data_IF_758180994427
#
_entry.id   IF_758180994427
#
_cell.length_a   1.000
_cell.length_b   1.000
_cell.length_c   1.000
_cell.angle_alpha   90.00
_cell.angle_beta   90.00
_cell.angle_gamma   90.00
#
_symmetry.space_group_name_H-M   'P 1'
#
loop_
_entity.id
_entity.type
_entity.pdbx_description
1 polymer ?
#
# COMPACT_ATOMS: atom_id res chain seq x y z
N UNK A 1 51.81 -29.99 24.07
CA UNK A 1 51.30 -30.01 23.18
C UNK A 1 49.64 -29.92 24.00
N UNK A 2 49.32 -28.43 24.25
CA UNK A 2 48.41 -28.13 24.88
C UNK A 2 47.20 -27.85 24.07
N UNK A 3 45.89 -28.60 23.77
CA UNK A 3 44.80 -27.87 23.02
C UNK A 3 44.31 -27.16 23.96
N UNK A 4 44.05 -25.73 24.29
CA UNK A 4 42.64 -24.96 24.65
C UNK A 4 41.76 -24.92 24.01
N UNK A 5 40.93 -25.83 23.98
CA UNK A 5 39.70 -25.86 23.30
C UNK A 5 38.28 -24.57 24.39
N UNK A 6 38.67 -23.56 23.03
CA UNK A 6 37.61 -22.21 23.67
C UNK A 6 36.04 -22.62 23.91
N UNK A 7 35.71 -23.12 24.60
CA UNK A 7 33.97 -23.49 24.47
C UNK A 7 33.92 -22.22 24.36
N UNK A 8 33.33 -21.40 23.69
CA UNK A 8 32.40 -20.07 23.74
C UNK A 8 30.91 -20.41 24.07
N UNK A 9 30.33 -20.39 25.28
CA UNK A 9 29.47 -19.91 26.18
C UNK A 9 28.59 -19.07 26.35
N UNK A 10 28.61 -18.42 24.37
CA UNK A 10 28.19 -17.29 24.88
C UNK A 10 26.77 -17.00 25.14
N UNK A 11 26.17 -16.47 26.43
CA UNK A 11 24.76 -16.34 27.20
C UNK A 11 24.21 -15.36 25.93
N UNK A 12 23.47 -15.48 25.22
CA UNK A 12 22.45 -15.18 23.77
C UNK A 12 21.72 -14.06 25.00
N UNK A 13 22.17 -13.03 25.46
CA UNK A 13 21.12 -12.19 25.88
C UNK A 13 20.82 -11.77 24.63
N UNK A 14 19.42 -11.58 23.85
CA UNK A 14 19.03 -11.26 22.86
C UNK A 14 18.94 -9.77 23.17
N UNK A 15 19.53 -8.76 22.31
CA UNK A 15 19.98 -7.52 22.31
C UNK A 15 18.17 -6.74 21.76
N UNK A 16 17.53 -6.76 22.46
CA UNK A 16 16.25 -5.84 21.21
C UNK A 16 16.35 -5.52 19.70
N UNK A 17 15.70 -6.54 18.98
CA UNK A 17 15.55 -5.94 17.74
C UNK A 17 14.88 -5.31 17.04
N UNK A 18 14.87 -3.86 16.22
CA UNK A 18 14.00 -3.20 15.59
C UNK A 18 13.61 -3.88 14.68
N UNK A 19 12.31 -4.09 14.33
CA UNK A 19 11.68 -4.62 13.51
C UNK A 19 12.06 -4.19 11.70
N UNK A 20 13.14 -3.08 11.78
CA UNK A 20 13.84 -2.86 10.68
C UNK A 20 14.68 -3.74 10.54
N UNK A 21 15.58 -3.86 11.22
CA UNK A 21 16.96 -4.48 11.43
C UNK A 21 16.55 -6.03 11.14
N UNK A 22 15.16 -6.54 12.32
CA UNK A 22 14.55 -7.97 11.94
C UNK A 22 14.39 -8.12 10.47
N UNK A 23 13.91 -7.64 9.37
CA UNK A 23 13.24 -7.35 8.18
C UNK A 23 14.51 -7.58 7.25
N UNK A 24 15.51 -6.79 7.59
CA UNK A 24 16.63 -6.91 6.68
C UNK A 24 17.72 -7.74 6.76
N UNK A 25 18.18 -8.38 7.97
CA UNK A 25 18.65 -9.44 8.26
C UNK A 25 18.16 -10.99 7.80
N UNK A 26 16.97 -10.80 7.19
CA UNK A 26 16.77 -12.10 6.46
C UNK A 26 17.65 -12.15 4.73
N UNK A 27 18.52 -10.68 4.86
CA UNK A 27 18.76 -11.31 3.55
C UNK A 27 20.37 -10.68 3.34
N UNK A 28 20.46 -10.84 4.62
CA UNK A 28 22.06 -10.09 4.87
C UNK A 28 22.23 -8.78 5.01
N UNK A 29 21.10 -8.37 5.31
CA UNK A 29 21.74 -6.84 5.18
C UNK A 29 21.44 -5.72 3.70
N UNK A 30 21.23 -4.79 4.17
CA UNK A 30 20.87 -3.51 2.67
C UNK A 30 22.13 -3.94 1.52
N UNK A 31 23.08 -3.76 2.10
CA UNK A 31 23.98 -4.48 0.74
C UNK A 31 23.83 -5.49 -0.17
N UNK A 32 23.36 -6.60 0.56
CA UNK A 32 23.08 -8.15 -0.17
C UNK A 32 21.74 -7.64 -0.74
N UNK A 33 20.34 -7.08 0.29
CA UNK A 33 19.19 -6.44 -0.91
C UNK A 33 20.14 -6.03 -2.23
N UNK A 34 20.69 -5.00 -2.25
CA UNK A 34 21.04 -3.74 -3.02
C UNK A 34 21.54 -4.42 -4.14
N UNK A 35 22.56 -5.43 -3.83
CA UNK A 35 23.26 -6.09 -4.98
C UNK A 35 21.97 -7.00 -5.71
N UNK A 36 21.32 -7.48 -5.39
CA UNK A 36 20.04 -8.52 -6.24
C UNK A 36 19.69 -7.72 -7.28
N UNK A 37 19.55 -6.60 -7.72
CA UNK A 37 19.07 -5.17 -8.24
C UNK A 37 17.79 -5.89 -8.38
N UNK A 38 16.67 -5.03 -9.56
CA UNK A 38 15.52 -5.53 -9.63
C UNK A 38 15.20 -6.33 -10.38
N UNK A 39 13.63 -7.49 -10.04
CA UNK A 39 13.34 -8.41 -10.67
C UNK A 39 12.78 -8.05 -11.73
N UNK A 40 12.08 -8.88 -12.60
CA UNK A 40 11.28 -8.83 -13.59
C UNK A 40 9.94 -8.33 -13.22
N UNK A 41 9.60 -7.27 -13.20
CA UNK A 41 8.28 -6.52 -13.16
C UNK A 41 7.24 -7.00 -14.19
N UNK A 42 7.48 -7.30 -15.42
CA UNK A 42 6.60 -7.95 -16.75
C UNK A 42 6.13 -9.36 -16.43
N UNK A 43 7.08 -10.06 -15.24
CA UNK A 43 5.99 -10.99 -14.52
C UNK A 43 5.84 -11.37 -13.19
N UNK A 44 4.70 -12.23 -13.15
CA UNK A 44 4.46 -12.58 -11.69
C UNK A 44 5.45 -13.22 -10.95
N UNK A 45 5.65 -12.73 -9.69
CA UNK A 45 6.57 -13.10 -8.92
C UNK A 45 7.16 -14.90 -8.59
N UNK A 46 7.45 -15.81 -8.45
CA UNK A 46 7.56 -16.83 -8.11
C UNK A 46 8.33 -17.47 -6.92
N UNK A 47 8.66 -18.68 -6.22
CA UNK A 47 9.52 -19.39 -5.51
C UNK A 47 10.90 -18.43 -5.49
N UNK A 48 11.29 -18.58 -6.82
CA UNK A 48 12.60 -18.21 -7.12
C UNK A 48 13.10 -16.42 -7.12
N UNK A 49 12.20 -15.67 -7.30
CA UNK A 49 12.30 -14.14 -6.89
C UNK A 49 11.49 -13.91 -5.99
N UNK A 50 11.52 -14.55 -4.92
CA UNK A 50 10.70 -14.23 -4.00
C UNK A 50 11.32 -13.77 -2.80
N UNK A 51 11.48 -12.53 -2.23
CA UNK A 51 12.82 -12.22 -1.16
C UNK A 51 12.25 -10.71 -0.67
N UNK A 52 13.14 -9.99 -0.12
CA UNK A 52 13.52 -8.73 0.23
C UNK A 52 13.80 -7.81 -1.54
N UNK A 53 13.97 -6.35 -1.71
CA UNK A 53 14.09 -5.82 -2.53
C UNK A 53 14.42 -4.73 -2.63
N UNK A 54 15.18 -3.77 -3.49
CA UNK A 54 15.48 -2.28 -3.02
C UNK A 54 14.65 -0.90 -4.32
N UNK A 55 14.31 0.07 -3.65
CA UNK A 55 13.47 1.19 -4.69
C UNK A 55 13.89 2.24 -3.76
N UNK A 56 13.75 3.21 -4.54
CA UNK A 56 14.09 5.05 -4.37
C UNK A 56 12.18 5.36 -3.47
N UNK A 57 12.33 5.89 -2.92
CA UNK A 57 10.69 6.75 -2.36
C UNK A 57 11.39 8.12 -2.00
N UNK A 58 10.54 8.85 -1.67
CA UNK A 58 10.57 10.54 -1.15
C UNK A 58 11.48 10.55 -0.38
N UNK A 59 11.80 9.38 0.66
CA UNK A 59 12.40 9.38 1.49
C UNK A 59 13.77 9.09 1.52
N UNK A 60 14.07 7.98 0.08
CA UNK A 60 15.24 7.20 -0.01
C UNK A 60 14.70 6.02 -0.08
N UNK A 61 16.00 5.48 0.13
CA UNK A 61 15.88 3.81 -0.56
C UNK A 61 15.30 2.90 0.52
N UNK A 62 13.83 2.82 -0.18
CA UNK A 62 13.05 1.60 0.57
C UNK A 62 13.40 0.31 0.61
N UNK A 63 13.29 -0.39 0.91
CA UNK A 63 13.38 -2.28 0.87
C UNK A 63 12.15 -2.78 1.38
N UNK A 64 11.54 -3.52 0.28
CA UNK A 64 10.39 -4.04 -0.13
C UNK A 64 9.75 -5.38 -0.46
N UNK A 65 9.02 -6.11 0.34
CA UNK A 65 8.64 -7.64 -0.16
C UNK A 65 8.24 -7.94 -1.47
N UNK A 66 8.36 -9.05 -1.81
CA UNK A 66 8.03 -9.51 -2.93
C UNK A 66 8.07 -11.18 -3.01
N UNK A 67 7.12 -11.49 -3.01
CA UNK A 67 6.99 -13.35 -3.79
C UNK A 67 5.46 -13.92 -2.48
N UNK A 68 6.31 -15.02 -2.33
CA UNK A 68 5.29 -16.45 -2.18
C UNK A 68 5.12 -16.06 -0.94
N UNK A 69 3.80 -16.09 -0.65
CA UNK A 69 3.29 -16.03 0.82
C UNK A 69 3.80 -16.97 2.11
N UNK A 70 4.33 -18.29 1.51
CA UNK A 70 5.19 -19.82 2.06
C UNK A 70 6.17 -19.30 2.43
N UNK A 71 6.48 -18.85 1.58
CA UNK A 71 8.54 -18.60 2.16
C UNK A 71 8.76 -16.73 2.39
N UNK A 72 8.08 -15.78 2.48
CA UNK A 72 8.28 -15.13 2.90
C UNK A 72 8.05 -14.74 4.68
N UNK A 73 8.08 -13.70 5.28
CA UNK A 73 8.85 -13.81 6.56
C UNK A 73 8.03 -12.29 7.36
N UNK A 74 6.76 -11.87 6.33
CA UNK A 74 6.72 -10.49 6.76
C UNK A 74 5.24 -10.49 7.26
N UNK A 75 5.17 -10.92 8.06
CA UNK A 75 3.27 -11.51 9.07
C UNK A 75 4.14 -10.77 10.61
N UNK A 76 3.20 -9.76 10.67
CA UNK A 76 3.03 -8.43 11.74
C UNK A 76 2.13 -8.95 13.01
N UNK A 77 1.74 -8.81 14.06
CA UNK A 77 0.78 -8.18 15.25
C UNK A 77 1.33 -7.48 15.97
N UNK A 78 0.53 -6.55 15.70
CA UNK A 78 0.79 -5.44 16.21
C UNK A 78 -0.81 -4.84 16.74
N UNK A 79 -1.44 -3.91 17.45
CA UNK A 79 -2.36 -3.69 18.25
C UNK A 79 -3.95 -4.01 18.43
N UNK A 80 -3.75 -5.22 18.66
CA UNK A 80 -4.87 -6.55 18.60
C UNK A 80 -5.12 -6.77 17.27
N UNK A 81 -4.14 -6.09 16.16
CA UNK A 81 -4.24 -6.90 14.45
C UNK A 81 -3.33 -7.59 13.97
N UNK A 82 -3.55 -8.50 13.31
CA UNK A 82 -2.86 -8.98 12.20
C UNK A 82 -2.56 -8.21 10.79
N UNK A 83 -0.86 -8.21 10.25
CA UNK A 83 -0.43 -7.28 9.34
C UNK A 83 0.45 -8.31 8.82
N UNK A 84 0.20 -7.64 7.07
CA UNK A 84 1.29 -8.02 6.82
C UNK A 84 2.09 -6.75 5.89
N UNK A 85 3.66 -6.92 6.00
CA UNK A 85 4.60 -5.94 6.22
C UNK A 85 4.64 -5.81 4.79
N UNK A 86 4.26 -4.70 3.90
CA UNK A 86 4.59 -4.11 2.50
C UNK A 86 6.03 -4.01 2.32
N UNK A 87 6.76 -2.88 3.39
CA UNK A 87 7.87 -2.09 3.22
C UNK A 87 8.57 -1.62 3.97
N UNK A 88 9.86 -1.45 4.58
CA UNK A 88 10.17 -0.45 5.34
C UNK A 88 10.84 0.69 4.11
N UNK A 89 9.81 1.90 4.58
CA UNK A 89 10.30 3.30 3.51
C UNK A 89 11.83 3.73 3.71
N UNK A 90 12.09 5.16 2.86
CA UNK A 90 13.23 5.34 2.91
C UNK A 90 13.72 6.05 3.96
N UNK A 91 12.84 6.79 5.30
CA UNK A 91 12.74 7.18 6.30
C UNK A 91 13.42 5.99 7.37
N UNK A 92 13.13 5.22 7.12
CA UNK A 92 13.05 3.53 8.41
C UNK A 92 11.23 3.47 8.90
N UNK A 93 10.28 3.96 8.15
CA UNK A 93 9.37 3.68 8.58
C UNK A 93 8.95 2.88 8.18
N UNK A 94 7.81 1.70 8.56
CA UNK A 94 7.80 0.13 8.53
C UNK A 94 6.29 0.60 8.18
N UNK A 95 5.65 0.21 6.36
CA UNK A 95 4.87 0.36 5.81
C UNK A 95 3.90 -1.10 5.72
N UNK A 96 2.84 -1.34 6.50
CA UNK A 96 1.72 -2.39 6.58
C UNK A 96 0.48 -2.02 6.57
N UNK A 97 -0.29 -3.17 5.80
CA UNK A 97 -1.21 -3.73 5.55
C UNK A 97 -2.34 -4.44 6.43
N UNK A 98 -3.57 -4.51 6.75
CA UNK A 98 -4.41 -5.01 7.43
C UNK A 98 -4.50 -6.21 7.02
N UNK A 99 -4.74 -7.07 7.78
CA UNK A 99 -4.65 -8.62 7.64
C UNK A 99 -5.70 -9.47 8.78
N UNK A 100 -6.61 -8.94 9.21
CA UNK A 100 -7.67 -9.25 10.31
C UNK A 100 -7.07 -9.03 12.08
N UNK A 101 -7.87 -9.61 12.62
CA UNK A 101 -7.58 -9.73 14.35
C UNK A 101 -6.75 -10.46 15.10
N UNK A 102 -5.97 -9.84 15.99
CA UNK A 102 -5.15 -10.71 16.53
C UNK A 102 -5.71 -12.18 17.40
N UNK A 103 -7.13 -11.92 17.31
CA UNK A 103 -7.81 -12.85 17.93
C UNK A 103 -8.32 -13.97 16.95
N UNK A 104 -8.33 -13.79 15.39
CA UNK A 104 -8.43 -14.81 14.66
C UNK A 104 -7.10 -15.90 14.41
N UNK A 105 -6.03 -15.00 14.60
CA UNK A 105 -4.37 -15.77 15.04
C UNK A 105 -4.75 -16.95 16.30
N UNK A 106 -5.13 -16.18 17.56
CA UNK A 106 -5.33 -16.77 18.31
C UNK A 106 -6.00 -18.15 18.56
N UNK A 107 -7.00 -18.26 17.75
CA UNK A 107 -7.75 -18.47 17.64
C UNK A 107 -7.53 -20.28 16.86
N UNK A 108 -6.36 -19.24 15.27
CA UNK A 108 -5.76 -20.22 13.92
C UNK A 108 -4.52 -21.29 14.68
N UNK A 109 -4.14 -20.33 15.21
CA UNK A 109 -2.42 -20.41 15.67
C UNK A 109 -1.68 -20.01 14.27
N UNK A 110 -2.07 -19.35 13.50
CA UNK A 110 -1.70 -18.80 11.79
C UNK A 110 -2.15 -17.53 11.44
N UNK A 111 -1.07 -17.03 10.93
CA UNK A 111 -2.04 -15.75 10.16
C UNK A 111 -2.97 -15.90 9.28
N UNK A 112 -3.67 -15.42 8.96
CA UNK A 112 -4.87 -14.86 7.84
C UNK A 112 -3.94 -14.98 6.52
N UNK A 113 -4.87 -15.94 5.71
CA UNK A 113 -4.25 -16.07 4.49
C UNK A 113 -5.13 -15.39 3.28
N UNK A 114 -6.43 -15.90 3.47
CA UNK A 114 -7.62 -15.67 2.91
C UNK A 114 -8.61 -15.65 3.98
N UNK A 115 -9.60 -14.98 3.01
CA UNK A 115 -10.91 -14.48 4.23
C UNK A 115 -11.37 -13.30 4.32
N UNK A 116 -13.07 -12.98 4.79
CA UNK A 116 -13.82 -11.78 4.97
C UNK A 116 -12.98 -10.82 6.01
N UNK A 117 -12.58 -11.64 6.82
CA UNK A 117 -11.67 -11.19 8.49
C UNK A 117 -10.57 -10.25 7.69
N UNK A 118 -9.97 -10.80 6.37
CA UNK A 118 -8.80 -9.47 5.51
C UNK A 118 -8.46 -8.59 5.55
N UNK A 119 -10.20 -8.12 5.08
CA UNK A 119 -10.52 -7.11 4.58
C UNK A 119 -11.40 -6.13 5.94
N UNK A 120 -11.49 -4.46 6.28
CA UNK A 120 -12.63 -4.00 7.05
C UNK A 120 -13.82 -3.90 6.76
N UNK A 121 -14.38 -4.66 5.39
CA UNK A 121 -15.61 -4.43 4.84
C UNK A 121 -15.59 -4.47 3.58
N UNK A 122 -17.05 -4.40 2.89
CA UNK A 122 -17.55 -4.20 1.26
C UNK A 122 -18.25 -3.19 1.31
N UNK A 123 -17.18 -1.76 0.72
CA UNK A 123 -17.56 -0.49 0.18
C UNK A 123 -17.24 0.05 -0.93
N UNK A 124 -18.02 1.04 -1.47
CA UNK A 124 -17.22 1.64 -3.07
C UNK A 124 -16.33 2.50 -2.46
N UNK A 125 -15.75 3.21 -3.60
CA UNK A 125 -14.38 3.76 -3.65
C UNK A 125 -14.89 5.42 -3.60
N UNK A 126 -15.76 5.46 -4.36
CA UNK A 126 -17.01 6.76 -4.65
C UNK A 126 -18.24 5.97 -5.15
N UNK A 127 -19.11 6.94 -4.28
CA UNK A 127 -20.50 6.48 -4.22
C UNK A 127 -21.19 7.45 -5.90
N UNK A 128 -20.59 7.97 -6.54
CA UNK A 128 -20.20 8.72 -7.53
C UNK A 128 -19.31 8.31 -8.80
N UNK A 129 -19.75 8.62 -9.92
CA UNK A 129 -18.28 7.90 -11.11
C UNK A 129 -18.10 8.86 -11.77
N UNK A 130 -19.10 9.56 -12.53
CA UNK A 130 -19.96 10.11 -13.50
C UNK A 130 -18.92 11.73 -13.67
N UNK A 131 -17.84 11.94 -12.75
CA UNK A 131 -16.59 13.12 -13.08
C UNK A 131 -15.36 12.72 -12.77
N UNK A 132 -14.06 13.06 -13.72
CA UNK A 132 -12.71 12.34 -12.91
C UNK A 132 -12.63 12.35 -11.56
N UNK A 133 -13.07 13.52 -10.86
CA UNK A 133 -12.63 13.88 -9.45
C UNK A 133 -12.90 12.60 -8.93
N UNK A 134 -13.88 11.99 -8.92
CA UNK A 134 -13.85 10.68 -8.31
C UNK A 134 -12.93 9.33 -8.16
N UNK A 135 -11.81 9.63 -9.00
CA UNK A 135 -10.81 9.04 -8.76
C UNK A 135 -9.77 9.48 -7.57
N UNK A 136 -10.15 10.58 -7.30
CA UNK A 136 -9.13 10.95 -5.91
C UNK A 136 -9.76 10.21 -4.91
N UNK A 137 -8.70 10.21 -3.93
CA UNK A 137 -8.98 9.41 -2.25
C UNK A 137 -9.13 10.98 -1.16
N UNK A 138 -9.24 11.99 -2.11
CA UNK A 138 -9.99 13.44 -2.00
C UNK A 138 -10.03 14.09 -3.27
N UNK A 139 -11.47 14.92 -3.04
CA UNK A 139 -11.66 15.44 -4.50
C UNK A 139 -12.00 17.21 -4.52
N UNK A 140 -12.12 17.47 -5.44
CA UNK A 140 -12.97 19.08 -5.52
C UNK A 140 -14.58 19.17 -5.06
N UNK A 141 -14.73 20.07 -4.36
CA UNK A 141 -16.04 20.64 -4.52
C UNK A 141 -17.04 19.33 -4.03
N UNK A 142 -18.41 19.84 -3.86
CA UNK A 142 -19.55 18.89 -3.16
C UNK A 142 -19.40 17.71 -3.90
N UNK A 143 -19.93 16.38 -3.88
CA UNK A 143 -19.94 15.49 -4.44
C UNK A 143 -21.45 15.74 -5.12
N UNK A 144 -21.57 15.47 -6.38
CA UNK A 144 -22.90 15.46 -7.12
C UNK A 144 -22.66 16.77 -8.16
N UNK A 145 -21.41 17.55 -7.80
CA UNK A 145 -21.26 19.02 -8.74
C UNK A 145 -20.12 18.37 -9.57
N UNK A 146 -20.40 18.88 -10.92
CA UNK A 146 -19.01 18.77 -11.59
C UNK A 146 -18.12 19.64 -11.63
N UNK A 147 -17.16 19.34 -12.00
CA UNK A 147 -15.29 19.92 -12.01
C UNK A 147 -15.15 20.27 -13.42
N UNK A 148 -14.77 21.27 -13.24
CA UNK A 148 -14.87 22.18 -14.18
C UNK A 148 -12.40 22.49 -14.60
N UNK A 149 -12.34 22.31 -14.21
CA UNK A 149 -10.69 22.34 -14.78
C UNK A 149 -10.22 21.26 -13.49
N UNK A 150 -9.01 20.65 -13.99
CA UNK A 150 -8.13 19.87 -13.45
C UNK A 150 -7.96 20.50 -12.23
N UNK A 151 -7.06 21.55 -12.28
CA UNK A 151 -5.66 21.73 -10.88
C UNK A 151 -6.42 23.05 -10.26
N UNK A 152 -6.25 23.61 -8.99
CA UNK A 152 -6.65 24.92 -9.01
C UNK A 152 -6.96 24.79 -7.50
N UNK A 153 -6.82 25.78 -6.84
CA UNK A 153 -7.21 26.32 -4.89
C UNK A 153 -8.75 26.32 -5.02
N UNK A 154 -9.59 26.10 -5.66
CA UNK A 154 -10.97 26.26 -5.39
C UNK A 154 -11.94 25.13 -5.69
N UNK A 155 -13.42 24.51 -5.31
CA UNK A 155 -14.19 23.90 -5.09
C UNK A 155 -14.01 22.93 -6.82
N UNK A 156 -14.03 23.61 -8.46
CA UNK A 156 -13.94 23.67 -8.98
C UNK A 156 -13.07 22.68 -9.76
N UNK A 157 -11.96 22.86 -9.18
CA UNK A 157 -10.64 21.88 -9.45
C UNK A 157 -11.36 20.20 -9.35
N UNK A 158 -10.99 19.58 -9.95
CA UNK A 158 -10.96 18.24 -9.79
C UNK A 158 -9.97 17.51 -8.47
N UNK A 159 -8.68 18.63 -8.32
CA UNK A 159 -7.70 17.79 -7.49
C UNK A 159 -7.50 18.38 -6.07
N UNK A 160 -8.45 20.19 -5.70
CA UNK A 160 -8.61 20.57 -4.76
C UNK A 160 -9.17 19.65 -3.58
N UNK A 161 -8.18 18.89 -2.58
CA UNK A 161 -8.81 17.67 -1.96
C UNK A 161 -9.33 18.10 -0.46
N UNK A 162 -10.69 18.58 -1.03
CA UNK A 162 -11.49 19.37 -0.03
C UNK A 162 -12.56 18.26 0.49
N UNK A 163 -13.17 17.34 -0.10
CA UNK A 163 -13.61 16.80 0.00
C UNK A 163 -13.44 14.78 -0.11
N UNK A 164 -13.79 14.19 1.22
CA UNK A 164 -12.95 12.74 1.09
C UNK A 164 -13.67 12.06 -0.27
N UNK A 165 -13.12 10.93 -0.52
CA UNK A 165 -13.93 9.60 -1.01
C UNK A 165 -14.80 9.03 -0.02
N UNK A 166 -15.64 7.69 -0.30
CA UNK A 166 -16.61 7.15 -0.11
C UNK A 166 -15.34 6.06 1.09
N UNK A 167 -14.26 5.59 0.18
CA UNK A 167 -13.09 4.56 1.20
C UNK A 167 -12.65 5.50 2.05
N UNK A 168 -12.26 6.82 1.75
CA UNK A 168 -11.63 7.30 3.16
C UNK A 168 -12.57 7.77 4.06
N UNK A 169 -13.75 7.85 3.92
CA UNK A 169 -14.46 8.09 5.21
C UNK A 169 -14.27 6.60 5.79
N UNK A 170 -14.79 5.86 5.33
CA UNK A 170 -14.65 4.42 5.91
C UNK A 170 -13.62 4.01 6.35
N UNK A 171 -11.80 4.51 5.76
CA UNK A 171 -11.16 4.13 6.59
C UNK A 171 -10.85 4.73 7.72
N UNK A 172 -10.89 6.31 7.71
CA UNK A 172 -11.16 7.49 9.18
C UNK A 172 -11.91 6.72 10.18
N UNK A 173 -13.00 6.46 10.09
CA UNK A 173 -14.14 5.45 10.70
C UNK A 173 -13.25 4.55 11.13
N UNK A 174 -12.90 3.61 10.42
CA UNK A 174 -12.19 2.38 11.26
C UNK A 174 -10.75 2.65 11.66
N UNK A 175 -9.85 3.85 11.31
CA UNK A 175 -9.07 4.64 12.24
C UNK A 175 -9.39 5.05 13.49
N UNK A 176 -10.22 5.60 13.26
CA UNK A 176 -10.99 6.45 14.75
C UNK A 176 -11.69 5.11 16.07
N UNK A 177 -12.08 4.09 15.46
CA UNK A 177 -12.51 3.05 16.09
C UNK A 177 -11.70 2.15 17.13
N UNK A 178 -10.53 2.34 16.05
CA UNK A 178 -9.92 1.03 16.46
C UNK A 178 -8.33 1.41 16.49
N UNK A 179 -7.65 3.08 16.69
CA UNK A 179 -6.31 3.18 16.56
C UNK A 179 -6.50 4.54 17.73
N UNK A 180 -7.30 5.25 17.40
CA UNK A 180 -7.11 6.76 18.07
C UNK A 180 -7.21 6.39 19.64
N UNK A 181 -6.73 7.16 20.06
CA UNK A 181 -6.71 6.93 22.15
C UNK A 181 -5.88 6.14 22.62
N UNK A 182 -5.89 5.12 21.53
CA UNK A 182 -5.58 4.17 21.82
C UNK A 182 -3.45 3.82 22.50
N UNK A 183 -3.41 3.44 23.39
CA UNK A 183 -1.85 3.34 23.89
C UNK A 183 -0.56 3.34 22.47
N UNK A 184 -0.94 2.37 21.59
CA UNK A 184 -0.18 2.08 20.79
C UNK A 184 0.02 3.47 19.74
N UNK A 185 -0.93 4.22 19.30
CA UNK A 185 -1.11 5.06 18.63
C UNK A 185 0.09 5.67 18.18
N UNK A 186 0.59 6.04 19.20
CA UNK A 186 2.57 6.81 18.99
C UNK A 186 3.30 6.13 18.53
N UNK A 187 2.98 4.91 18.02
CA UNK A 187 3.97 3.70 17.60
C UNK A 187 3.49 4.22 15.73
N UNK A 188 2.29 4.50 15.28
CA UNK A 188 2.30 5.25 14.27
C UNK A 188 3.01 6.41 13.62
N UNK A 189 3.33 6.39 12.11
CA UNK A 189 4.41 7.50 11.96
C UNK A 189 3.36 8.07 10.68
N UNK A 190 3.42 9.22 10.61
CA UNK A 190 2.93 9.95 9.59
C UNK A 190 3.98 10.19 8.31
N UNK A 191 3.30 9.32 6.90
CA UNK A 191 4.15 8.94 5.81
C UNK A 191 3.49 9.30 4.87
N UNK A 192 4.10 9.20 3.82
CA UNK A 192 3.13 9.63 2.43
C UNK A 192 2.37 8.51 2.13
N UNK A 193 1.15 8.84 1.89
CA UNK A 193 0.19 8.29 0.67
C UNK A 193 0.02 8.65 -0.60
N UNK A 194 0.44 7.87 -1.35
CA UNK A 194 -0.01 8.43 -3.16
C UNK A 194 -1.14 8.27 -3.98
N UNK A 195 -1.58 9.15 -4.11
CA UNK A 195 -3.28 8.83 -5.28
C UNK A 195 -2.36 9.25 -6.35
N UNK A 196 -1.87 9.79 -6.75
CA UNK A 196 -0.56 10.02 -8.09
C UNK A 196 -1.74 9.97 -9.74
N UNK A 197 -2.69 11.40 -9.16
CA UNK A 197 -3.21 11.97 -10.50
C UNK A 197 -2.31 12.33 -11.27
N UNK A 198 -0.83 12.16 -11.70
CA UNK A 198 -0.59 12.56 -12.88
C UNK A 198 -0.89 11.75 -13.61
N UNK A 199 -0.74 12.24 -15.42
CA UNK A 199 -0.98 11.59 -16.24
C UNK A 199 -0.26 10.76 -16.90
N UNK A 200 -0.77 10.25 -18.00
CA UNK A 200 0.01 9.01 -18.56
C UNK A 200 1.21 9.57 -19.82
N UNK A 201 0.33 10.44 -20.06
CA UNK A 201 1.00 11.66 -21.25
C UNK A 201 2.29 12.54 -20.61
N UNK A 202 1.95 12.53 -19.45
CA UNK A 202 2.82 13.44 -18.55
C UNK A 202 4.45 12.18 -18.62
N UNK A 203 4.37 11.49 -18.59
CA UNK A 203 5.24 10.51 -18.54
C UNK A 203 5.78 9.37 -19.43
N UNK A 204 4.63 9.48 -20.21
CA UNK A 204 4.78 8.32 -21.95
C UNK A 204 5.35 9.15 -23.65
N UNK A 205 4.85 10.43 -23.27
CA UNK A 205 5.08 11.09 -24.54
C UNK A 205 4.22 10.82 -25.46
N UNK A 206 2.77 10.12 -25.11
CA UNK A 206 1.70 10.16 -26.12
C UNK A 206 0.89 11.71 -25.69
N UNK A 207 0.40 11.33 -27.31
CA UNK A 207 -0.12 12.71 -27.86
C UNK A 207 -2.23 12.95 -27.15
N UNK A 208 -2.27 11.54 -26.35
CA UNK A 208 -3.69 11.38 -25.96
C UNK A 208 -3.86 12.39 -24.68
N UNK A 209 -4.50 13.76 -25.46
CA UNK A 209 -5.12 14.75 -24.51
C UNK A 209 -6.01 13.82 -23.27
N UNK A 210 -5.59 14.14 -22.20
CA UNK A 210 -6.20 13.73 -20.71
C UNK A 210 -6.59 15.55 -20.00
N UNK A 211 -7.74 14.95 -19.99
CA UNK A 211 -8.54 16.76 -19.16
C UNK A 211 -8.19 16.95 -17.88
N UNK A 212 -9.20 15.56 -17.28
CA UNK A 212 -8.76 15.04 -16.04
C UNK A 212 -9.98 16.13 -15.00
N UNK A 213 -10.86 16.52 -15.46
CA UNK A 213 -12.11 17.53 -15.36
C UNK A 213 -13.48 16.70 -15.57
N UNK A 214 -14.73 17.01 -15.25
CA UNK A 214 -15.70 16.50 -15.97
C UNK A 214 -15.77 15.51 -16.57
N UNK A 215 -16.48 14.80 -17.51
CA UNK A 215 -16.70 13.47 -18.17
C UNK A 215 -15.51 13.48 -19.16
N UNK A 216 -14.45 14.45 -19.48
CA UNK A 216 -13.42 14.13 -20.31
C UNK A 216 -12.56 13.24 -20.11
N UNK A 217 -12.11 12.29 -21.29
CA UNK A 217 -11.24 11.35 -21.18
C UNK A 217 -10.14 11.73 -20.26
N UNK A 218 -9.54 10.62 -19.81
CA UNK A 218 -8.25 11.02 -19.09
C UNK A 218 -7.67 9.42 -18.11
N UNK A 219 -6.22 9.33 -19.07
CA UNK A 219 -5.30 8.48 -18.68
C UNK A 219 -4.60 8.84 -17.30
N UNK A 220 -4.66 7.82 -16.39
CA UNK A 220 -3.77 8.70 -15.69
C UNK A 220 -1.81 7.70 -15.72
N UNK A 221 -1.35 8.15 -15.27
CA UNK A 221 0.21 7.72 -15.08
C UNK A 221 1.06 6.49 -14.36
N UNK A 222 -0.10 5.77 -13.14
CA UNK A 222 -0.06 4.32 -12.78
C UNK A 222 -0.70 3.70 -14.08
N UNK A 223 -1.76 4.04 -15.21
CA UNK A 223 -2.11 3.10 -16.02
C UNK A 223 -0.66 2.50 -17.05
N UNK A 224 -0.54 3.97 -17.11
CA UNK A 224 0.79 3.77 -18.42
C UNK A 224 1.82 2.48 -17.49
N UNK A 225 2.50 3.06 -16.81
CA UNK A 225 3.48 2.42 -15.73
C UNK A 225 3.40 0.67 -15.48
N UNK A 226 2.34 0.05 -15.07
CA UNK A 226 1.72 -0.92 -14.63
C UNK A 226 1.12 -1.95 -16.28
N UNK A 227 0.49 -1.26 -17.45
CA UNK A 227 -0.65 -1.47 -18.19
C UNK A 227 0.99 -1.80 -19.34
N UNK A 228 1.55 -0.39 -19.30
CA UNK A 228 2.38 -0.59 -20.42
C UNK A 228 3.74 -0.71 -20.85
N UNK A 229 4.43 -0.08 -19.84
CA UNK A 229 5.66 -0.16 -19.75
C UNK A 229 6.37 -1.33 -18.59
N UNK A 230 5.29 -1.70 -17.74
CA UNK A 230 5.58 -2.68 -16.71
C UNK A 230 7.25 -2.41 -15.59
N UNK A 231 6.52 -0.32 -15.54
CA UNK A 231 7.96 -0.40 -14.69
C UNK A 231 7.41 0.70 -13.33
N UNK A 232 6.83 -0.30 -12.51
CA UNK A 232 6.21 0.79 -11.51
C UNK A 232 7.51 1.55 -10.39
N UNK A 233 6.95 2.69 -9.73
CA UNK A 233 7.44 3.08 -9.09
C UNK A 233 7.03 3.61 -7.12
N UNK A 234 7.81 3.75 -6.62
CA UNK A 234 7.70 3.72 -5.19
C UNK A 234 7.61 5.63 -5.00
N UNK A 235 7.49 6.43 -5.69
CA UNK A 235 7.82 7.83 -6.28
C UNK A 235 6.26 7.60 -6.60
N UNK A 236 5.96 9.39 -6.04
CA UNK A 236 4.52 10.20 -5.99
C UNK A 236 5.10 10.90 -6.75
N UNK A 237 4.71 11.70 -8.16
CA UNK A 237 5.19 13.02 -8.71
C UNK A 237 4.64 14.33 -8.08
N UNK A 238 3.16 14.12 -7.92
CA UNK A 238 2.62 15.21 -7.78
C UNK A 238 1.97 15.33 -6.55
N UNK A 239 3.06 16.92 -5.38
CA UNK A 239 3.10 17.22 -3.72
C UNK A 239 1.44 16.71 -3.68
N UNK A 240 0.33 17.40 -4.31
CA UNK A 240 -0.93 17.50 -4.17
C UNK A 240 -1.67 15.91 -4.04
N UNK A 241 -0.90 14.83 -4.33
CA UNK A 241 -1.10 14.05 -4.24
C UNK A 241 -0.68 12.79 -2.94
N UNK A 242 0.39 13.66 -2.40
CA UNK A 242 1.47 12.89 -1.34
C UNK A 242 0.14 13.34 0.07
N UNK A 243 -0.59 12.39 -0.02
CA UNK A 243 -1.21 12.77 1.58
C UNK A 243 -0.51 12.09 2.72
N UNK A 244 -0.41 13.39 3.75
CA UNK A 244 -0.34 13.35 5.00
C UNK A 244 -0.82 14.17 6.20
N UNK A 245 -0.33 14.08 7.18
CA UNK A 245 -1.41 14.51 8.60
C UNK A 245 -0.59 15.36 8.65
N UNK A 246 0.38 15.85 8.93
CA UNK A 246 1.00 17.22 9.56
C UNK A 246 2.36 17.39 8.59
N UNK A 247 2.87 16.68 7.60
CA UNK A 247 3.87 16.96 6.62
C UNK A 247 3.85 17.58 5.81
N UNK A 248 3.83 18.61 5.28
CA UNK A 248 3.67 20.19 4.73
C UNK A 248 4.87 20.11 3.58
N UNK A 249 5.79 19.58 3.82
CA UNK A 249 7.45 20.00 3.22
C UNK A 249 7.22 19.24 1.86
N UNK A 250 7.17 17.85 1.64
CA UNK A 250 6.97 16.54 1.27
C UNK A 250 5.49 15.81 0.82
N UNK A 251 4.66 16.41 1.72
CA UNK A 251 3.46 15.73 1.74
C UNK A 251 2.33 17.07 1.53
N UNK A 252 1.40 16.89 1.41
CA UNK A 252 0.06 17.76 1.70
C UNK A 252 -0.75 18.47 2.61
N UNK A 253 -0.47 17.32 4.06
CA UNK A 253 -0.84 18.10 5.39
C UNK A 253 -2.74 17.87 4.95
N UNK A 254 -3.34 16.75 4.17
CA UNK A 254 -4.55 16.72 4.44
C UNK A 254 -5.16 15.89 4.77
N UNK A 255 -4.39 14.45 5.76
CA UNK A 255 -5.39 14.19 5.99
C UNK A 255 -5.46 13.98 7.54
N UNK A 256 -6.37 13.51 8.00
CA UNK A 256 -7.52 13.92 9.38
C UNK A 256 -6.62 12.52 10.55
N UNK A 257 -6.43 11.16 9.31
CA UNK A 257 -5.60 10.42 10.09
C UNK A 257 -4.35 9.51 9.66
N UNK A 258 -3.55 9.65 9.90
CA UNK A 258 -2.28 8.73 8.92
C UNK A 258 -2.26 7.03 8.34
N UNK A 259 -4.16 7.23 7.63
CA UNK A 259 -4.14 5.64 6.99
C UNK A 259 -4.42 6.34 5.46
N UNK A 260 -4.15 4.89 5.18
CA UNK A 260 -4.50 4.83 3.44
C UNK A 260 -4.74 3.59 2.82
N UNK A 261 -4.64 3.67 2.01
CA UNK A 261 -4.39 2.15 0.65
C UNK A 261 -3.24 2.03 0.19
N UNK A 262 -2.66 0.88 0.13
CA UNK A 262 -1.78 0.22 -0.74
C UNK A 262 -1.91 1.02 -2.50
N UNK A 263 -0.76 0.95 -2.80
CA UNK A 263 -0.74 1.97 -4.46
C UNK A 263 -0.47 0.29 -5.40
N UNK A 264 -1.21 0.72 -6.41
CA UNK A 264 -1.23 -0.29 -7.66
C UNK A 264 0.40 -0.33 -8.30
N UNK A 265 1.42 0.43 -7.90
CA UNK A 265 3.06 0.14 -8.06
C UNK A 265 3.40 -0.55 -6.66
N UNK A 266 2.77 -0.25 -5.87
CA UNK A 266 3.61 -1.17 -4.47
C UNK A 266 2.66 -2.80 -5.04
N UNK A 267 1.43 -2.88 -5.07
CA UNK A 267 1.07 -4.10 -5.73
C UNK A 267 2.12 -4.81 -6.67
N UNK A 268 2.27 -4.37 -7.76
CA UNK A 268 3.07 -4.65 -8.98
C UNK A 268 4.97 -5.23 -8.60
N UNK A 269 5.33 -4.31 -7.67
CA UNK A 269 6.70 -4.77 -6.88
C UNK A 269 6.58 -5.87 -5.93
N UNK A 270 5.57 -6.37 -5.73
CA UNK A 270 4.93 -7.17 -4.62
C UNK A 270 5.04 -8.72 -5.56
N UNK A 271 5.14 -8.27 -6.74
CA UNK A 271 4.42 -9.44 -7.50
C UNK A 271 3.50 -9.68 -8.15
N UNK A 272 2.45 -8.67 -8.22
CA UNK A 272 1.13 -8.93 -8.99
C UNK A 272 1.26 -7.93 -10.80
N UNK A 273 0.57 -8.66 -11.50
CA UNK A 273 1.08 -7.79 -12.95
C UNK A 273 -0.63 -8.32 -13.46
N UNK A 274 -0.93 -7.18 -14.50
CA UNK A 274 -2.24 -7.16 -15.34
C UNK A 274 -2.55 -8.52 -15.85
N UNK A 275 -3.11 -8.79 -16.04
CA UNK A 275 -4.11 -9.44 -16.68
C UNK A 275 -3.33 -11.07 -16.20
N UNK A 276 -2.83 -11.31 -15.23
CA UNK A 276 -2.66 -12.51 -14.59
C UNK A 276 -2.50 -12.86 -13.48
N UNK A 277 -3.37 -14.00 -13.37
CA UNK A 277 -3.57 -14.62 -11.45
C UNK A 277 -1.90 -14.72 -10.39
N UNK A 278 -2.12 -14.74 -9.83
CA UNK A 278 -0.84 -14.87 -8.54
C UNK A 278 -1.42 -15.50 -7.22
N UNK A 279 -2.31 -16.43 -7.07
CA UNK A 279 -2.64 -16.79 -5.69
C UNK A 279 -1.84 -17.18 -4.88
N UNK A 280 -0.58 -17.31 -5.11
CA UNK A 280 0.82 -17.68 -4.00
C UNK A 280 1.02 -16.40 -3.58
N UNK A 281 0.79 -15.32 -4.29
CA UNK A 281 1.63 -14.00 -3.31
C UNK A 281 0.71 -13.56 -2.28
N UNK A 282 1.84 -12.64 -1.37
CA UNK A 282 1.40 -12.42 0.22
C UNK A 282 0.07 -11.32 0.03
N UNK A 283 -0.29 -10.59 -0.79
CA UNK A 283 -1.33 -9.81 -1.26
C UNK A 283 -2.46 -10.60 -1.69
N UNK A 284 -2.41 -11.26 -1.78
CA UNK A 284 -3.76 -12.37 -2.18
C UNK A 284 -4.50 -12.82 -1.31
N UNK A 285 -5.75 -12.72 -0.96
CA UNK A 285 -6.78 -12.88 0.27
C UNK A 285 -8.57 -13.24 -0.16
N UNK A 286 -8.42 -13.54 -1.33
CA UNK A 286 -10.05 -14.02 -1.58
C UNK A 286 -11.13 -13.05 -2.24
N UNK A 287 -10.33 -11.91 -1.26
CA UNK A 287 -11.40 -10.85 -1.79
C UNK A 287 -10.60 -9.45 -2.23
N UNK A 288 -11.83 -8.55 -3.25
CA UNK A 288 -10.63 -7.62 -4.35
C UNK A 288 -11.12 -6.88 -3.37
N UNK A 289 -10.01 -5.85 -3.47
CA UNK A 289 -9.74 -4.54 -2.77
C UNK A 289 -9.64 -3.37 -4.09
N UNK A 290 -9.68 -2.39 -3.51
CA UNK A 290 -9.02 -1.28 -3.90
C UNK A 290 -7.80 -0.80 -3.93
N UNK A 291 -7.35 0.10 -4.55
CA UNK A 291 -5.87 0.50 -4.52
C UNK A 291 -6.09 2.14 -4.65
N UNK A 292 -4.85 2.82 -4.12
CA UNK A 292 -5.37 4.45 -3.52
C UNK A 292 -4.90 4.89 -5.36
N UNK A 293 -4.63 4.25 -6.12
CA UNK A 293 -4.09 4.38 -7.37
C UNK A 293 -4.92 4.83 -8.84
N UNK A 294 -5.50 5.88 -9.25
CA UNK A 294 -6.25 5.86 -10.02
C UNK A 294 -5.88 5.29 -11.82
N UNK A 295 -7.08 4.81 -12.24
CA UNK A 295 -6.99 3.97 -13.88
C UNK A 295 -6.81 4.80 -14.87
N UNK A 296 -8.08 4.95 -15.19
CA UNK A 296 -8.54 6.28 -16.29
C UNK A 296 -10.55 6.71 -15.82
N UNK A 297 -10.22 7.87 -16.70
CA UNK A 297 -12.26 8.33 -16.86
C UNK A 297 -12.11 7.91 -18.14
N UNK A 298 -13.17 6.51 -18.50
CA UNK A 298 -13.81 6.69 -19.91
C UNK A 298 -14.88 7.77 -19.89
N UNK A 299 -14.55 8.19 -21.03
CA UNK A 299 -15.69 8.95 -21.70
C UNK A 299 -16.56 8.95 -22.36
N UNK A 300 -16.90 7.09 -23.17
CA UNK A 300 -17.88 7.20 -23.41
C UNK A 300 -18.62 6.27 -22.71
N UNK A 301 -18.51 5.71 -20.86
CA UNK A 301 -18.80 4.86 -20.74
C UNK A 301 -19.64 5.72 -19.24
N UNK A 302 -18.42 7.51 -19.10
CA UNK A 302 -18.90 8.28 -18.46
C UNK A 302 -18.22 7.85 -17.08
N UNK A 303 -17.52 7.05 -17.16
CA UNK A 303 -16.75 5.99 -15.59
C UNK A 303 -15.48 6.69 -14.97
N UNK A 304 -15.64 7.05 -13.73
CA UNK A 304 -14.48 6.90 -13.36
C UNK A 304 -13.70 5.32 -12.66
N UNK A 305 -12.61 5.29 -12.96
CA UNK A 305 -12.03 3.67 -12.58
C UNK A 305 -10.60 3.81 -11.77
N UNK A 306 -10.32 3.15 -11.23
CA UNK A 306 -9.28 2.89 -10.43
C UNK A 306 -8.79 1.68 -9.98
N UNK A 307 -7.41 1.35 -9.50
CA UNK A 307 -6.84 0.44 -9.92
C UNK A 307 -7.35 -0.93 -8.33
N UNK A 308 -7.50 -1.73 -8.82
CA UNK A 308 -7.67 -2.88 -7.54
C UNK A 308 -7.29 -3.98 -7.85
N UNK A 309 -7.18 -5.16 -6.61
CA UNK A 309 -6.46 -6.06 -7.15
C UNK A 309 -7.73 -7.54 -6.83
N UNK A 310 -7.25 -8.34 -7.57
CA UNK A 310 -9.08 -9.16 -7.70
C UNK A 310 -9.00 -10.30 -6.71
N UNK A 311 -9.69 -11.17 -6.93
CA UNK A 311 -10.07 -12.49 -6.35
C UNK A 311 -9.12 -13.43 -6.65
N UNK A 312 -7.93 -13.51 -7.68
CA UNK A 312 -6.94 -14.29 -7.79
C UNK A 312 -5.63 -13.49 -7.98
N UNK A 313 -5.53 -12.77 -6.84
CA UNK A 313 -4.75 -11.59 -7.22
C UNK A 313 -4.11 -10.95 -8.38
N UNK A 314 -4.73 -10.71 -9.40
CA UNK A 314 -4.98 -9.84 -11.10
C UNK A 314 -5.18 -8.74 -10.41
N UNK A 315 -4.24 -7.54 -11.01
CA UNK A 315 -4.41 -6.34 -11.00
C UNK A 315 -5.01 -5.64 -11.81
N UNK A 316 -5.85 -4.64 -12.06
CA UNK A 316 -6.68 -4.26 -12.93
C UNK A 316 -8.22 -3.07 -12.63
N UNK A 317 -8.11 -2.79 -13.71
CA UNK A 317 -9.32 -1.38 -13.73
C UNK A 317 -10.61 -1.33 -13.24
N UNK A 318 -11.08 -0.90 -12.80
CA UNK A 318 -12.31 -1.18 -11.96
C UNK A 318 -12.93 -0.20 -11.43
N UNK A 319 -14.46 0.01 -11.60
CA UNK A 319 -15.46 1.23 -11.17
C UNK A 319 -15.65 1.49 -10.21
N UNK A 320 -15.36 2.95 -9.89
CA UNK A 320 -15.52 3.64 -8.61
C UNK A 320 -16.53 3.29 -7.45
N UNK A 321 -17.43 3.08 -8.24
CA UNK A 321 -18.95 2.65 -7.55
C UNK A 321 -18.91 1.15 -7.38
N UNK A 322 -18.59 -0.02 -7.98
CA UNK A 322 -18.32 -1.27 -7.73
C UNK A 322 -18.74 -1.02 -6.38
N UNK A 323 -19.97 -2.13 -6.01
CA UNK A 323 -21.10 -2.17 -4.70
C UNK A 323 -20.71 -3.90 -4.81
N UNK A 324 -20.63 -3.97 -3.44
CA UNK A 324 -20.85 -4.96 -2.46
C UNK A 324 -21.08 -6.50 -2.90
N UNK A 325 -19.89 -7.60 -2.31
CA UNK A 325 -19.49 -8.62 -3.27
C UNK A 325 -18.50 -8.33 -3.81
N UNK A 326 -18.11 -7.39 -4.26
CA UNK A 326 -16.61 -6.98 -5.50
C UNK A 326 -15.75 -6.30 -5.63
N UNK A 327 -15.54 -5.27 -4.26
CA UNK A 327 -14.44 -5.00 -3.64
C UNK A 327 -14.91 -4.24 -1.88
N UNK A 328 -13.57 -4.37 -1.51
CA UNK A 328 -13.28 -4.18 -0.45
C UNK A 328 -12.45 -3.10 0.49
N UNK A 329 -11.64 -2.72 1.47
CA UNK A 329 -10.83 -1.64 1.67
C UNK A 329 -10.20 -2.59 2.74
N UNK A 330 -8.62 -2.13 2.85
CA UNK A 330 -7.16 -3.11 3.32
C UNK A 330 -6.79 -1.53 3.70
N UNK A 331 -6.92 -1.12 5.57
CA UNK A 331 -5.94 -0.39 5.76
C UNK A 331 -4.80 -0.23 5.76
N UNK A 332 -3.91 0.46 5.24
CA UNK A 332 -2.19 1.01 5.55
C UNK A 332 -1.88 1.93 5.85
N UNK A 333 -1.27 1.47 6.80
CA UNK A 333 -0.39 2.89 7.97
C UNK A 333 0.98 2.38 8.27
N UNK A 334 1.63 3.37 8.73
CA UNK A 334 3.27 3.34 8.62
C UNK A 334 3.36 3.37 10.22
N UNK A 335 4.31 2.24 10.51
CA UNK A 335 4.98 2.43 12.14
C UNK A 335 6.08 3.18 11.84
N UNK A 336 6.45 3.56 13.09
CA UNK A 336 7.79 4.29 13.52
C UNK A 336 8.91 3.57 13.22
N UNK A 337 9.94 4.03 13.17
CA UNK A 337 11.80 3.19 12.36
C UNK A 337 12.04 2.18 13.81
N UNK A 338 11.79 2.62 14.91
CA UNK A 338 12.32 2.44 16.44
C UNK A 338 11.40 1.03 17.13
N UNK A 339 10.65 0.67 15.99
CA UNK A 339 9.66 -0.29 16.81
C UNK A 339 10.32 -1.86 16.91
N UNK A 340 10.69 -1.73 18.30
CA UNK A 340 10.88 -3.07 18.84
C UNK A 340 10.18 -4.51 18.50
N UNK A 341 10.46 -5.75 18.09
CA UNK A 341 9.78 -7.01 17.86
C UNK A 341 10.19 -8.27 18.75
N UNK A 342 9.61 -9.19 19.16
CA UNK A 342 10.03 -10.75 19.11
C UNK A 342 9.41 -11.12 18.00
N UNK A 343 9.47 -12.50 17.99
CA UNK A 343 9.49 -13.41 16.63
C UNK A 343 10.13 -13.75 15.35
N UNK A 344 9.79 -14.23 14.11
CA UNK A 344 10.38 -14.41 13.33
C UNK A 344 10.32 -13.91 11.77
N UNK A 345 8.81 -13.59 11.71
CA UNK A 345 7.82 -13.12 10.96
C UNK A 345 7.05 -13.90 9.81
N UNK A 346 7.46 -15.16 10.23
CA UNK A 346 6.38 -16.59 9.64
C UNK A 346 5.44 -16.63 10.26
N UNK A 347 4.37 -17.24 9.25
CA UNK A 347 3.10 -17.62 9.39
C UNK A 347 2.31 -17.84 10.72
N UNK A 348 3.28 -18.67 11.49
CA UNK A 348 3.11 -19.58 12.78
C UNK A 348 3.75 -18.98 14.17
N UNK A 349 4.94 -17.90 13.75
CA UNK A 349 5.98 -16.92 14.79
C UNK A 349 6.02 -15.82 13.87
N UNK A 350 5.08 -14.52 13.88
CA UNK A 350 4.86 -13.67 13.46
C UNK A 350 5.57 -12.46 14.27
N UNK A 351 6.16 -11.78 13.48
CA UNK A 351 6.92 -10.30 14.59
C UNK A 351 5.69 -9.73 15.09
N UNK A 352 5.88 -9.81 16.91
CA UNK A 352 4.88 -9.41 17.70
C UNK A 352 5.58 -7.79 18.32
N UNK A 353 5.07 -6.91 17.99
CA UNK A 353 5.42 -5.48 18.86
C UNK A 353 5.65 -5.62 20.17
N UNK A 354 6.76 -5.58 20.83
CA UNK A 354 6.97 -5.40 22.36
C UNK A 354 6.20 -4.11 22.70
N UNK A 355 5.50 -4.17 23.80
CA UNK A 355 5.21 -3.00 24.14
C UNK A 355 6.18 -1.72 24.85
#
# INVERSE_FOLDING_TARGET
SAKITMTANLRYNPVPLTLRNAILWQEDGTSAIISKGNPNFSSISTESDTGIYAMEDEYGTSYYYRGNKNILKNNLIFGGFQWKILRINGDGSIRIIYNGTEEDFDQNGTMNDIGPETVIGFYTYSSVFNDNKYVGYMYGGPKGVASTQRNGSIPAAANYNQTDSDAKVQLDLWYEENISGQLFENKIADNIFCNDRQFAEEISGDEIESLGYGQFYSSYAPRFRIYTEKNPTLKCALKNDRFTTIDTIKGNGALTYPVGLITIDEAMIAGLIYGTQNVNNYLFVFFPYYTMSPYAFFDIDKEATIWAIDYHANISGTSVTRTVEYDSLRPVINLKADIIVTGEGTLTNPYRVTE
#
